data_IF_052241223901
#
_entry.id   IF_052241223901
#
_cell.length_a   1.000
_cell.length_b   1.000
_cell.length_c   1.000
_cell.angle_alpha   90.00
_cell.angle_beta   90.00
_cell.angle_gamma   90.00
#
_symmetry.space_group_name_H-M   'P 1'
#
loop_
_entity.id
_entity.type
_entity.pdbx_description
1 polymer ?
#
# COMPACT_ATOMS: atom_id res chain seq x y z
N UNK A 1 -20.74 -20.66 21.09
CA UNK A 1 -20.41 -19.44 21.08
C UNK A 1 -20.74 -18.50 20.04
N UNK A 2 -21.16 -17.41 20.38
CA UNK A 2 -21.75 -16.41 19.81
C UNK A 2 -20.77 -15.92 18.39
N UNK A 3 -21.36 -15.08 17.76
CA UNK A 3 -20.94 -14.84 16.13
C UNK A 3 -19.79 -14.13 16.52
N UNK A 4 -19.67 -12.85 17.47
CA UNK A 4 -18.84 -11.80 17.69
C UNK A 4 -17.81 -12.56 18.40
N UNK A 5 -17.88 -13.61 19.19
CA UNK A 5 -16.29 -14.75 19.66
C UNK A 5 -15.98 -15.45 18.39
N UNK A 6 -16.35 -15.19 17.46
CA UNK A 6 -15.61 -15.91 16.30
C UNK A 6 -14.15 -14.44 15.25
N UNK A 7 -13.20 -15.22 14.80
CA UNK A 7 -12.85 -14.60 13.42
C UNK A 7 -13.38 -13.96 12.39
N UNK A 8 -13.57 -12.92 12.77
CA UNK A 8 -14.35 -12.14 11.41
C UNK A 8 -16.06 -11.37 12.13
N UNK A 9 -16.15 -12.17 13.50
CA UNK A 9 -17.48 -11.84 13.84
C UNK A 9 -17.96 -10.39 13.88
N UNK A 10 -17.10 -10.11 14.34
CA UNK A 10 -17.46 -8.40 14.39
C UNK A 10 -17.76 -7.68 12.90
N UNK A 11 -17.52 -8.30 12.00
CA UNK A 11 -17.22 -7.69 10.44
C UNK A 11 -18.74 -8.21 9.56
N UNK A 12 -19.48 -7.21 8.85
CA UNK A 12 -21.26 -7.64 8.63
C UNK A 12 -21.29 -8.66 7.93
N UNK A 13 -20.13 -9.24 6.96
CA UNK A 13 -20.71 -10.20 6.09
C UNK A 13 -21.00 -11.64 7.38
N UNK A 14 -21.59 -12.28 6.72
CA UNK A 14 -22.11 -13.21 8.03
C UNK A 14 -21.04 -14.72 7.59
N UNK A 15 -20.43 -14.94 7.99
CA UNK A 15 -19.57 -16.37 8.70
C UNK A 15 -20.36 -17.40 8.17
N UNK A 16 -20.00 -17.84 6.99
CA UNK A 16 -20.11 -19.21 6.21
C UNK A 16 -19.63 -20.13 6.39
N UNK A 17 -20.06 -21.50 5.88
CA UNK A 17 -19.12 -22.54 5.62
C UNK A 17 -18.44 -22.82 4.66
N UNK A 18 -17.29 -23.29 4.66
CA UNK A 18 -16.53 -23.62 3.46
C UNK A 18 -15.22 -23.12 3.62
N UNK A 19 -14.29 -23.19 2.65
CA UNK A 19 -13.11 -22.89 3.00
C UNK A 19 -12.45 -20.71 2.89
N UNK A 20 -13.62 -20.26 2.25
CA UNK A 20 -14.19 -19.01 2.25
C UNK A 20 -15.19 -18.63 2.85
N UNK A 21 -15.22 -18.35 4.57
CA UNK A 21 -15.52 -18.10 5.42
C UNK A 21 -16.81 -16.94 5.38
N UNK A 22 -15.90 -15.90 5.12
CA UNK A 22 -16.54 -14.27 4.39
C UNK A 22 -15.62 -13.73 3.14
N UNK A 23 -16.52 -14.79 1.98
CA UNK A 23 -15.83 -14.59 0.86
C UNK A 23 -15.65 -12.89 0.04
N UNK A 24 -16.61 -12.68 0.22
CA UNK A 24 -16.52 -10.54 -0.32
C UNK A 24 -15.11 -10.44 0.47
N UNK A 25 -15.34 -10.29 1.81
CA UNK A 25 -13.94 -9.76 2.41
C UNK A 25 -12.66 -10.07 1.88
N UNK A 26 -12.92 -11.79 2.60
CA UNK A 26 -11.57 -12.24 1.76
C UNK A 26 -11.34 -12.12 0.30
N UNK A 27 -11.64 -11.66 -0.86
CA UNK A 27 -11.92 -11.85 -2.48
C UNK A 27 -10.84 -10.34 -2.18
N UNK A 28 -11.75 -9.49 -1.64
CA UNK A 28 -11.20 -7.85 -0.97
C UNK A 28 -10.27 -7.66 -0.93
N UNK A 29 -9.68 -8.42 0.09
CA UNK A 29 -8.35 -8.51 0.55
C UNK A 29 -7.01 -8.12 -0.64
N UNK A 30 -7.36 -8.92 -1.44
CA UNK A 30 -6.38 -8.94 -2.71
C UNK A 30 -6.14 -7.83 -3.11
N UNK A 31 -6.93 -6.54 -2.78
CA UNK A 31 -6.53 -5.30 -3.24
C UNK A 31 -5.10 -5.10 -3.19
N UNK A 32 -5.21 -5.01 -1.55
CA UNK A 32 -4.05 -5.05 -1.13
C UNK A 32 -2.39 -6.15 -1.62
N UNK A 33 -2.93 -7.11 -2.52
CA UNK A 33 -1.66 -7.80 -2.90
C UNK A 33 -1.28 -6.83 -3.96
N UNK A 34 -2.54 -6.68 -5.02
CA UNK A 34 -2.11 -5.80 -6.21
C UNK A 34 -1.80 -4.22 -6.06
N UNK A 35 -2.14 -3.57 -5.02
CA UNK A 35 -1.25 -2.51 -4.43
C UNK A 35 0.18 -2.89 -4.43
N UNK A 36 0.67 -3.83 -3.86
CA UNK A 36 2.04 -3.85 -3.26
C UNK A 36 2.73 -4.51 -4.57
N UNK A 37 2.15 -4.98 -5.43
CA UNK A 37 2.55 -5.54 -6.95
C UNK A 37 2.75 -4.10 -7.34
N UNK A 38 1.81 -3.04 -7.83
CA UNK A 38 2.28 -1.93 -8.02
C UNK A 38 2.88 -1.15 -7.76
N UNK A 39 3.37 -1.19 -6.48
CA UNK A 39 4.29 -0.54 -5.90
C UNK A 39 5.82 -1.13 -6.02
N UNK A 40 5.85 -2.59 -6.22
CA UNK A 40 6.99 -3.09 -7.14
C UNK A 40 7.13 -2.50 -7.79
N UNK A 41 6.23 -2.73 -9.17
CA UNK A 41 6.49 -2.15 -10.12
C UNK A 41 7.28 -0.27 -10.34
N UNK A 42 6.66 0.37 -9.57
CA UNK A 42 6.80 1.63 -9.39
C UNK A 42 8.26 2.01 -8.89
N UNK A 43 9.03 1.26 -8.29
CA UNK A 43 9.90 1.44 -7.20
C UNK A 43 11.16 0.76 -8.33
N UNK A 44 10.88 0.24 -9.53
CA UNK A 44 12.10 -0.35 -10.33
C UNK A 44 13.21 0.49 -10.67
N UNK A 45 12.71 1.71 -10.67
CA UNK A 45 13.71 2.86 -11.24
C UNK A 45 14.43 3.95 -10.01
N UNK A 46 13.91 3.85 -9.17
CA UNK A 46 14.54 4.53 -7.66
C UNK A 46 15.60 4.17 -7.11
N UNK A 47 16.54 5.35 -6.74
CA UNK A 47 17.71 4.74 -6.08
C UNK A 47 17.41 3.67 -5.31
N UNK A 48 19.14 2.73 -4.84
CA UNK A 48 18.87 1.50 -4.28
C UNK A 48 18.37 1.49 -2.87
N UNK A 49 18.99 2.88 -2.02
CA UNK A 49 18.40 2.86 -0.85
C UNK A 49 16.61 3.34 -0.39
N UNK A 50 16.08 3.89 -1.47
CA UNK A 50 14.55 4.15 -1.23
C UNK A 50 14.02 2.93 -1.74
N UNK A 51 14.52 2.46 -2.50
CA UNK A 51 14.14 1.13 -3.70
C UNK A 51 13.68 -0.03 -2.23
N UNK A 52 14.79 -0.23 -1.63
CA UNK A 52 14.10 -1.07 -0.52
C UNK A 52 13.30 -0.51 0.49
N UNK A 53 13.07 0.59 0.62
CA UNK A 53 12.14 1.05 1.61
C UNK A 53 11.10 0.96 0.65
N UNK A 54 10.56 0.89 -0.65
CA UNK A 54 9.21 0.88 -1.19
C UNK A 54 8.93 -0.48 -1.32
N UNK A 55 10.17 -1.36 -1.70
CA UNK A 55 10.02 -2.76 -1.07
C UNK A 55 9.03 -3.34 -0.10
N UNK A 56 9.80 -2.92 0.96
CA UNK A 56 9.64 -3.55 2.32
C UNK A 56 8.07 -3.22 2.61
N UNK A 57 7.60 -1.96 2.15
CA UNK A 57 6.51 -1.28 1.95
C UNK A 57 5.63 -2.22 1.48
N UNK A 58 5.73 -2.36 0.27
CA UNK A 58 5.14 -3.88 -0.81
C UNK A 58 4.95 -4.84 -0.02
N UNK A 59 5.80 -5.52 0.52
CA UNK A 59 5.59 -6.32 1.48
C UNK A 59 5.01 -6.49 2.52
N UNK A 60 5.36 -5.29 3.34
CA UNK A 60 3.84 -5.56 4.21
C UNK A 60 2.30 -5.39 3.38
N UNK A 61 2.11 -4.47 2.42
CA UNK A 61 1.08 -4.56 1.88
C UNK A 61 0.61 -5.93 1.10
N UNK A 62 1.60 -6.53 0.48
CA UNK A 62 1.27 -8.12 -0.01
C UNK A 62 0.78 -9.12 0.88
N UNK A 63 1.91 -9.01 2.38
CA UNK A 63 1.48 -9.49 3.74
C UNK A 63 -0.28 -9.28 4.43
N UNK A 64 -0.36 -8.16 4.16
CA UNK A 64 -1.13 -7.54 4.65
C UNK A 64 -2.78 -8.36 4.04
N UNK A 65 -2.56 -8.16 2.80
CA UNK A 65 -3.20 -8.99 1.99
C UNK A 65 -3.41 -9.94 1.89
N UNK A 66 -2.62 -10.88 2.06
CA UNK A 66 -2.35 -12.66 2.06
C UNK A 66 -3.24 -13.09 3.69
N UNK A 67 -2.58 -12.08 4.35
CA UNK A 67 -3.33 -12.37 5.64
C UNK A 67 -4.28 -11.84 5.86
N UNK A 68 -5.09 -10.80 5.80
CA UNK A 68 -6.82 -10.21 5.33
C UNK A 68 -7.53 -11.74 4.62
N UNK A 69 -6.76 -12.16 3.79
CA UNK A 69 -7.56 -13.54 2.64
C UNK A 69 -7.33 -14.48 4.25
N UNK A 70 -6.51 -14.95 5.14
CA UNK A 70 -6.42 -15.97 5.45
C UNK A 70 -7.72 -15.61 7.17
N UNK A 71 -7.76 -14.43 7.23
CA UNK A 71 -8.44 -13.92 8.31
C UNK A 71 -9.80 -14.29 7.98
N UNK A 72 -10.54 -13.74 7.12
CA UNK A 72 -11.70 -13.94 6.46
C UNK A 72 -12.01 -15.08 5.45
N UNK A 73 -11.14 -15.79 5.07
CA UNK A 73 -11.27 -17.32 3.96
C UNK A 73 -11.13 -18.40 5.29
N UNK A 74 -9.82 -19.33 5.34
CA UNK A 74 -9.99 -20.43 6.31
C UNK A 74 -9.79 -20.46 7.36
N UNK A 75 -9.67 -19.19 8.06
CA UNK A 75 -9.32 -19.04 9.52
C UNK A 75 -8.33 -19.93 10.06
N UNK A 76 -7.23 -19.98 9.54
CA UNK A 76 -6.19 -20.97 10.31
C UNK A 76 -5.92 -20.41 11.33
N UNK A 77 -5.17 -21.53 12.35
CA UNK A 77 -4.32 -21.38 14.01
C UNK A 77 -3.37 -19.85 13.23
N UNK A 78 -3.33 -18.83 13.92
CA UNK A 78 -2.97 -17.99 13.72
C UNK A 78 -2.96 -17.27 12.97
N UNK A 79 -4.28 -16.84 12.16
CA UNK A 79 -5.03 -16.15 11.09
C UNK A 79 -4.73 -14.52 12.10
N UNK A 80 -5.38 -14.30 12.82
CA UNK A 80 -5.72 -12.77 13.21
C UNK A 80 -4.15 -12.28 13.70
N UNK A 81 -3.17 -13.51 14.02
CA UNK A 81 -1.74 -12.62 14.01
C UNK A 81 -1.30 -12.48 12.62
N UNK A 82 -1.70 -12.97 11.42
CA UNK A 82 -1.01 -12.99 10.14
C UNK A 82 -1.87 -11.76 9.59
N UNK A 83 -2.99 -11.23 9.97
CA UNK A 83 -3.53 -10.42 9.46
C UNK A 83 -3.33 -9.38 10.47
N UNK A 84 -3.39 -9.00 12.10
CA UNK A 84 -2.86 -7.74 12.38
C UNK A 84 -1.62 -7.40 12.08
N UNK A 85 -0.57 -8.44 12.73
CA UNK A 85 1.34 -7.84 12.24
C UNK A 85 1.03 -7.22 11.28
N UNK A 86 1.33 -7.34 9.98
CA UNK A 86 1.52 -6.92 8.64
C UNK A 86 0.79 -5.19 8.88
N UNK A 87 -0.64 -5.46 9.16
CA UNK A 87 -1.32 -3.82 9.33
C UNK A 87 -0.36 -3.11 10.13
N UNK A 88 -0.22 -3.38 11.44
CA UNK A 88 0.60 -2.81 12.30
C UNK A 88 1.74 -2.12 11.77
N UNK A 89 2.73 -2.76 11.27
CA UNK A 89 4.09 -2.73 10.45
C UNK A 89 4.05 -1.52 9.65
N UNK A 90 2.76 -1.90 8.55
CA UNK A 90 2.49 -0.96 7.67
C UNK A 90 2.22 0.69 8.26
N UNK A 91 1.62 0.73 8.94
CA UNK A 91 1.35 1.87 9.95
C UNK A 91 2.42 2.26 10.66
N UNK A 92 3.37 1.65 11.14
CA UNK A 92 4.88 2.27 11.58
C UNK A 92 4.96 2.31 10.34
N UNK A 93 5.45 1.97 9.88
CA UNK A 93 6.49 2.21 8.30
C UNK A 93 6.26 3.44 7.74
N UNK A 94 4.69 3.89 7.54
CA UNK A 94 4.46 4.94 6.85
C UNK A 94 4.27 5.86 8.24
N UNK A 95 4.79 5.88 9.47
CA UNK A 95 4.80 7.19 10.06
C UNK A 95 7.02 7.22 10.31
N UNK A 96 7.62 6.56 10.21
CA UNK A 96 8.84 6.09 10.58
C UNK A 96 9.67 6.88 9.68
N UNK A 97 9.08 6.53 8.37
CA UNK A 97 9.89 6.96 7.27
C UNK A 97 9.73 8.05 6.78
N UNK A 98 8.50 9.15 6.85
CA UNK A 98 9.01 10.33 6.94
C UNK A 98 9.38 11.08 8.25
N UNK A 99 9.48 10.77 9.35
CA UNK A 99 10.08 11.03 10.69
C UNK A 99 11.41 10.92 10.69
N UNK A 100 12.22 9.33 10.29
CA UNK A 100 13.45 9.26 9.33
C UNK A 100 14.12 10.31 8.83
N UNK A 101 13.25 10.53 7.50
CA UNK A 101 14.04 11.92 6.66
C UNK A 101 14.18 13.22 7.36
N UNK A 102 12.90 13.31 8.19
CA UNK A 102 13.18 14.66 8.72
C UNK A 102 14.29 14.33 9.69
N UNK A 103 14.47 13.67 10.50
CA UNK A 103 15.43 13.67 11.59
C UNK A 103 16.96 13.42 10.48
N UNK A 104 16.91 13.20 9.02
CA UNK A 104 18.46 13.00 8.24
C UNK A 104 18.50 14.46 7.62
N UNK A 105 17.56 15.61 7.29
CA UNK A 105 17.30 16.62 6.64
C UNK A 105 17.10 16.76 5.13
N UNK A 106 16.76 15.15 5.05
CA UNK A 106 16.33 15.12 3.52
C UNK A 106 14.57 15.17 3.65
N UNK A 107 14.32 15.69 2.23
CA UNK A 107 12.94 15.45 1.64
C UNK A 107 11.74 14.63 2.44
N UNK A 108 10.84 15.07 3.40
CA UNK A 108 10.05 14.05 3.93
C UNK A 108 9.11 14.03 2.88
N UNK A 109 8.44 14.40 1.98
CA UNK A 109 7.62 13.95 1.54
C UNK A 109 7.72 13.86 -0.39
N UNK A 110 8.94 13.28 -0.62
CA UNK A 110 9.38 14.24 -2.43
C UNK A 110 7.95 13.95 -3.22
N UNK A 111 7.17 13.09 -3.31
CA UNK A 111 6.24 12.87 -4.13
C UNK A 111 4.60 13.67 -4.06
N UNK A 112 4.61 14.69 -2.62
CA UNK A 112 3.25 15.40 -2.40
C UNK A 112 3.05 16.72 -3.47
N UNK A 113 2.10 16.02 -3.63
CA UNK A 113 1.23 17.16 -5.03
C UNK A 113 0.01 17.58 -4.44
N UNK A 114 -0.42 18.79 -4.34
CA UNK A 114 -2.18 18.99 -3.87
C UNK A 114 -3.09 17.58 -4.60
N UNK A 115 -2.75 16.92 -5.76
CA UNK A 115 -3.87 16.08 -6.25
C UNK A 115 -3.90 14.85 -5.36
N UNK A 116 -2.37 14.32 -4.86
CA UNK A 116 -2.26 13.41 -4.76
C UNK A 116 -2.69 13.60 -2.76
N UNK A 117 -2.32 14.31 -2.50
CA UNK A 117 -3.10 14.72 -1.07
C UNK A 117 -4.57 14.58 -1.17
N UNK A 118 -5.10 15.71 -2.35
CA UNK A 118 -6.34 15.13 -1.81
C UNK A 118 -6.82 14.02 -2.46
N UNK A 119 -6.62 13.01 -3.10
CA UNK A 119 -6.71 11.86 -3.53
C UNK A 119 -6.38 11.22 -1.87
N UNK A 120 -5.62 11.14 -1.47
CA UNK A 120 -5.11 10.40 -0.30
C UNK A 120 -6.08 10.72 0.80
N UNK A 121 -6.84 12.26 0.82
CA UNK A 121 -7.80 12.33 2.12
C UNK A 121 -9.03 11.74 1.28
N UNK A 122 -9.46 11.70 0.16
CA UNK A 122 -10.51 11.03 -0.26
C UNK A 122 -10.67 9.37 -0.20
N UNK A 123 -9.62 8.92 -0.44
CA UNK A 123 -9.58 7.54 -0.17
C UNK A 123 -9.56 7.21 1.36
N UNK A 124 -8.63 7.59 2.23
CA UNK A 124 -8.85 7.38 4.03
C UNK A 124 -10.43 7.70 4.31
N UNK A 125 -10.94 9.25 3.88
CA UNK A 125 -12.52 9.32 4.24
C UNK A 125 -13.62 7.92 3.70
N UNK A 126 -13.30 7.70 2.51
CA UNK A 126 -14.45 6.63 2.02
C UNK A 126 -14.31 5.44 2.32
N UNK A 127 -12.44 5.04 3.19
CA UNK A 127 -12.25 3.51 4.17
C UNK A 127 -12.59 3.83 5.25
N UNK A 128 -12.40 4.90 6.26
CA UNK A 128 -13.36 4.95 7.48
C UNK A 128 -14.80 4.95 7.60
N UNK A 129 -15.61 5.45 6.48
CA UNK A 129 -16.73 5.33 6.69
C UNK A 129 -17.05 4.02 6.42
N UNK A 130 -16.19 3.28 5.11
CA UNK A 130 -16.85 1.91 5.07
C UNK A 130 -16.32 0.70 5.87
N UNK A 131 -14.88 1.48 6.57
CA UNK A 131 -15.09 0.19 7.92
C UNK A 131 -15.61 0.53 8.98
N UNK A 132 -16.55 1.88 9.13
CA UNK A 132 -17.53 1.97 10.18
C UNK A 132 -18.80 1.17 9.70
N UNK A 133 -19.00 1.36 8.39
CA UNK A 133 -20.54 0.46 8.19
C UNK A 133 -20.34 -0.65 7.59
N UNK A 134 -18.95 -1.47 7.89
CA UNK A 134 -19.10 -3.11 7.92
C UNK A 134 -18.61 -3.24 9.16
N UNK A 135 -19.39 -2.78 10.02
CA UNK A 135 -19.70 -3.03 11.33
C UNK A 135 -20.78 -4.01 11.53
N UNK A 136 -21.01 -5.46 12.31
CA UNK A 136 -22.31 -5.85 12.75
C UNK A 136 -23.37 -5.29 13.44
N UNK A 137 -23.45 -4.12 14.05
CA UNK A 137 -23.65 -3.44 14.70
C UNK A 137 -24.22 -2.49 13.45
N UNK A 138 -23.74 -1.94 12.45
CA UNK A 138 -23.63 -0.50 11.59
C UNK A 138 -25.26 -0.98 10.82
N UNK A 139 -25.70 0.49 11.10
CA UNK A 139 -27.61 0.47 10.06
C UNK A 139 -26.62 0.15 8.30
N UNK A 140 -25.83 0.02 8.17
CA UNK A 140 -25.43 -0.20 6.82
C UNK A 140 -25.26 -1.56 6.88
N UNK A 141 -25.26 -2.47 7.57
CA UNK A 141 -24.71 -4.10 7.93
C UNK A 141 -25.80 -4.96 7.21
N UNK A 142 -25.90 -5.63 5.94
CA UNK A 142 -26.20 -6.37 5.25
C UNK A 142 -25.96 -7.91 5.57
N UNK A 143 -25.91 -8.42 6.33
CA UNK A 143 -24.66 -9.61 6.29
C UNK A 143 -24.77 -10.30 4.82
N UNK A 144 -25.85 -10.54 4.25
CA UNK A 144 -25.85 -11.67 2.99
C UNK A 144 -25.97 -10.85 1.65
N UNK A 145 -25.16 -8.95 1.42
CA UNK A 145 -24.93 -8.52 0.67
C UNK A 145 -23.77 -9.01 0.46
N UNK A 146 -24.11 -8.82 -1.04
CA UNK A 146 -22.52 -8.91 -2.05
C UNK A 146 -21.43 -7.56 -2.35
N UNK A 147 -22.05 -6.32 -1.52
CA UNK A 147 -21.83 -5.25 -1.30
C UNK A 147 -21.10 -4.65 -0.21
N UNK A 148 -20.33 -5.66 0.70
CA UNK A 148 -20.18 -5.47 1.76
C UNK A 148 -19.12 -4.24 2.20
N UNK A 149 -19.71 -3.33 3.05
CA UNK A 149 -18.67 -2.02 3.30
C UNK A 149 -17.37 -2.79 3.41
N UNK A 150 -17.53 -3.80 4.47
CA UNK A 150 -15.67 -3.86 5.01
C UNK A 150 -15.05 -4.48 3.55
N UNK A 151 -15.57 -4.98 2.66
CA UNK A 151 -15.01 -5.31 1.45
C UNK A 151 -14.27 -4.10 0.67
N UNK A 152 -15.07 -2.93 0.93
CA UNK A 152 -15.10 -1.75 0.09
C UNK A 152 -14.08 -1.09 1.25
N UNK A 153 -13.80 -1.46 2.41
CA UNK A 153 -12.48 -0.72 3.06
C UNK A 153 -11.45 -1.38 2.53
N UNK A 154 -11.18 -2.82 2.28
CA UNK A 154 -9.74 -3.45 1.61
C UNK A 154 -9.29 -2.39 0.53
N UNK A 155 -10.36 -2.61 -0.29
CA UNK A 155 -10.25 -1.69 -2.05
C UNK A 155 -9.18 -0.28 -1.77
N UNK A 156 -10.57 0.43 -0.84
CA UNK A 156 -10.10 1.83 -0.35
C UNK A 156 -8.75 2.18 0.45
N UNK A 157 -8.60 1.14 1.23
CA UNK A 157 -7.30 1.48 2.45
C UNK A 157 -6.49 0.85 1.16
N UNK A 158 -6.54 -0.06 0.17
CA UNK A 158 -4.80 -0.48 -0.53
C UNK A 158 -4.77 1.15 -1.14
N UNK A 159 -6.05 1.52 -2.27
CA UNK A 159 -5.75 2.90 -2.87
C UNK A 159 -5.01 3.59 -2.24
N UNK A 160 -5.49 4.00 -1.09
CA UNK A 160 -5.25 5.00 0.22
C UNK A 160 -3.45 4.65 0.58
N UNK A 161 -3.03 3.38 0.64
CA UNK A 161 -1.55 3.27 0.77
C UNK A 161 -0.65 3.10 -0.65
N UNK A 162 -1.40 2.83 -1.74
CA UNK A 162 -0.65 2.86 -2.78
C UNK A 162 -0.44 4.69 -3.35
N UNK A 163 -1.42 5.61 -2.83
CA UNK A 163 -1.14 7.25 -3.00
C UNK A 163 -0.43 7.09 -2.21
N UNK A 164 -0.63 6.91 -0.88
CA UNK A 164 0.74 7.35 0.14
C UNK A 164 2.21 6.73 -0.56
N UNK A 165 2.57 5.18 -0.60
CA UNK A 165 3.55 5.02 -1.17
C UNK A 165 4.29 6.09 -3.11
N UNK A 166 3.06 6.72 -3.19
CA UNK A 166 3.45 7.55 -4.69
C UNK A 166 3.96 9.23 -3.94
N UNK A 167 3.78 9.40 -3.04
CA UNK A 167 3.85 10.54 -2.04
C UNK A 167 5.36 10.30 -1.46
N UNK A 168 5.52 9.01 -0.91
CA UNK A 168 6.63 8.78 -0.02
C UNK A 168 7.84 8.12 -1.02
N UNK A 169 7.77 7.89 -2.28
CA UNK A 169 8.90 7.29 -2.83
C UNK A 169 9.20 7.94 -4.22
N UNK A 170 8.22 8.56 -4.78
CA UNK A 170 8.10 8.73 -6.56
C UNK A 170 9.51 9.73 -7.17
N UNK A 171 9.65 10.99 -6.13
CA UNK A 171 10.62 12.01 -6.71
C UNK A 171 12.00 11.81 -6.57
N UNK A 172 12.49 10.73 -6.00
CA UNK A 172 13.33 10.20 -5.70
C UNK A 172 14.04 9.41 -6.51
N UNK A 173 13.57 9.57 -7.64
CA UNK A 173 14.60 9.23 -9.00
C UNK A 173 15.74 10.33 -8.86
N UNK A 174 17.14 9.54 -9.67
CA UNK A 174 17.99 9.97 -9.75
C UNK A 174 17.60 10.64 -11.11
N UNK A 175 18.60 12.29 -10.71
CA UNK A 175 18.78 13.58 -11.95
C UNK A 175 18.87 12.58 -13.10
N UNK A 176 18.48 12.32 -13.99
CA UNK A 176 19.03 12.23 -15.31
C UNK A 176 20.43 12.78 -15.18
N UNK A 177 21.47 12.26 -15.06
CA UNK A 177 22.98 12.54 -15.41
C UNK A 177 22.57 13.72 -16.58
N UNK A 178 22.85 14.90 -17.13
CA UNK A 178 23.12 15.96 -17.60
C UNK A 178 24.24 15.00 -18.62
N UNK A 179 23.70 14.79 -20.16
CA UNK A 179 24.73 14.42 -21.08
C UNK A 179 25.48 15.34 -20.76
N UNK A 180 27.23 14.81 -20.52
CA UNK A 180 28.38 15.44 -20.81
C UNK A 180 28.47 15.64 -22.05
N UNK A 181 28.75 17.07 -22.42
CA UNK A 181 28.48 17.29 -24.06
C UNK A 181 29.47 16.06 -24.35
N UNK A 182 29.81 16.30 -25.54
CA UNK A 182 30.78 14.78 -26.09
C UNK A 182 32.12 16.11 -26.44
N UNK A 183 33.21 15.90 -25.79
CA UNK A 183 34.65 16.78 -26.14
C UNK A 183 34.70 16.38 -27.42
N UNK A 184 34.29 16.94 -28.21
CA UNK A 184 35.19 17.17 -29.72
C UNK A 184 36.30 17.31 -29.61
N UNK A 185 36.81 16.25 -30.45
CA UNK A 185 38.63 15.61 -30.49
C UNK A 185 38.87 16.93 -30.78
N UNK A 186 39.57 17.38 -30.09
CA UNK A 186 40.74 19.19 -30.80
C UNK A 186 41.62 18.49 -31.89
N UNK A 187 41.27 19.09 -33.38
CA UNK A 187 41.69 18.73 -34.53
C UNK A 187 43.00 19.16 -34.27
N UNK A 188 44.41 18.11 -34.51
CA UNK A 188 45.43 18.50 -34.21
C UNK A 188 45.84 19.12 -35.56
N UNK A 189 45.65 20.34 -35.53
CA UNK A 189 46.52 21.21 -36.53
C UNK A 189 47.95 20.76 -36.81
N UNK A 190 48.05 20.43 -37.93
CA UNK A 190 49.44 20.12 -38.76
C UNK A 190 50.12 21.39 -38.59
N UNK A 191 50.56 21.79 -38.25
CA UNK A 191 52.32 22.96 -38.42
C UNK A 191 52.87 22.05 -40.31
N UNK A 192 52.53 22.78 -40.89
CA UNK A 192 53.06 22.11 -42.70
C UNK A 192 54.36 23.32 -41.87
N UNK A 193 55.52 22.90 -41.91
CA UNK A 193 56.61 24.25 -42.13
C UNK A 193 57.23 23.48 -43.37
N UNK A 194 57.47 24.54 -44.41
CA UNK A 194 57.92 24.31 -45.44
C UNK A 194 59.00 25.53 -46.03
#
# INVERSE_FOLDING_TARGET
MSQEDQIGGSDCEEIGEGLLVQPVNALSSLAFVAAGVAVVVRARGLDIAIKRQAWLFAALLILTGLGSVVYHGPQWPGARFMHDAPIALIVIQSVVTPLWRFLRKQPVLPGWTPKRGASLAVAWLLAAGSFAGGRTDSPLCDPDSVAQPHGSWHVLASVGFFVWSEILFQDARAPSKPDLPISSPRGTERSGDG
#
